data_IF_148419549973
#
_entry.id   IF_148419549973
#
_cell.length_a   1.000
_cell.length_b   1.000
_cell.length_c   1.000
_cell.angle_alpha   90.00
_cell.angle_beta   90.00
_cell.angle_gamma   90.00
#
_symmetry.space_group_name_H-M   'P 1'
#
loop_
_entity.id
_entity.type
_entity.pdbx_description
1 polymer ?
#
# COMPACT_ATOMS: atom_id res chain seq x y z
N UNK A 1 19.93 -30.79 -11.52
CA UNK A 1 19.33 -29.63 -12.96
C UNK A 1 18.03 -28.95 -12.13
N UNK A 2 17.47 -27.59 -12.11
CA UNK A 2 16.40 -26.99 -11.96
C UNK A 2 14.89 -27.28 -12.54
N UNK A 3 13.99 -27.88 -12.02
CA UNK A 3 13.03 -28.46 -13.11
C UNK A 3 12.59 -27.79 -13.84
N UNK A 4 12.38 -26.49 -13.47
CA UNK A 4 12.26 -24.86 -14.59
C UNK A 4 12.77 -25.04 -15.94
N UNK A 5 14.59 -25.83 -15.75
CA UNK A 5 15.48 -25.71 -16.97
C UNK A 5 14.59 -26.90 -18.27
N UNK A 6 14.04 -27.73 -17.73
CA UNK A 6 13.40 -29.01 -18.52
C UNK A 6 12.16 -28.21 -18.93
N UNK A 7 11.37 -27.84 -18.26
CA UNK A 7 9.80 -27.40 -18.83
C UNK A 7 9.89 -26.03 -19.17
N UNK A 8 10.80 -25.15 -18.91
CA UNK A 8 10.94 -23.50 -19.89
C UNK A 8 12.82 -23.23 -19.75
N UNK A 9 13.22 -24.43 -20.95
CA UNK A 9 14.26 -23.86 -21.32
C UNK A 9 14.63 -22.48 -21.54
N UNK A 10 13.73 -21.18 -22.11
CA UNK A 10 13.86 -20.39 -22.71
C UNK A 10 14.32 -19.31 -21.53
N UNK A 11 13.26 -19.72 -20.54
CA UNK A 11 13.13 -18.54 -19.24
C UNK A 11 14.35 -18.97 -18.07
N UNK A 12 14.98 -20.08 -18.54
CA UNK A 12 15.83 -20.71 -17.37
C UNK A 12 17.30 -20.26 -17.99
N UNK A 13 17.48 -20.08 -19.50
CA UNK A 13 18.54 -19.09 -19.84
C UNK A 13 18.35 -17.90 -19.87
N UNK A 14 16.92 -17.13 -19.72
CA UNK A 14 16.92 -15.62 -19.59
C UNK A 14 17.39 -15.35 -18.40
N UNK A 15 17.07 -16.21 -17.40
CA UNK A 15 17.71 -15.96 -15.82
C UNK A 15 18.87 -15.98 -15.82
N UNK A 16 19.69 -16.85 -16.45
CA UNK A 16 20.98 -17.56 -16.08
C UNK A 16 22.14 -16.57 -16.67
N UNK A 17 22.37 -15.04 -16.53
CA UNK A 17 23.09 -14.24 -16.67
C UNK A 17 24.16 -13.42 -15.43
N UNK A 18 24.96 -13.39 -15.70
CA UNK A 18 25.93 -13.06 -14.37
C UNK A 18 25.27 -12.30 -13.41
N UNK A 19 24.27 -10.97 -14.61
CA UNK A 19 23.36 -10.03 -13.73
C UNK A 19 22.39 -10.17 -13.08
N UNK A 20 21.60 -11.62 -13.10
CA UNK A 20 20.66 -11.77 -12.67
C UNK A 20 20.03 -11.66 -11.37
N UNK A 21 20.76 -11.42 -10.03
CA UNK A 21 20.40 -10.89 -9.19
C UNK A 21 19.92 -9.11 -9.13
N UNK A 22 21.10 -8.62 -9.79
CA UNK A 22 20.74 -7.10 -10.21
C UNK A 22 19.35 -6.62 -10.68
N UNK A 23 19.02 -7.78 -12.10
CA UNK A 23 17.83 -7.66 -12.81
C UNK A 23 16.76 -8.18 -12.03
N UNK A 24 16.78 -8.87 -11.09
CA UNK A 24 16.04 -9.75 -9.93
C UNK A 24 15.29 -8.90 -9.73
N UNK A 25 15.88 -7.72 -9.10
CA UNK A 25 15.91 -6.49 -8.11
C UNK A 25 14.95 -5.34 -8.94
N UNK A 26 15.22 -5.49 -9.95
CA UNK A 26 14.99 -4.63 -11.64
C UNK A 26 13.67 -4.91 -11.59
N UNK A 27 13.24 -6.52 -11.52
CA UNK A 27 12.27 -6.77 -11.76
C UNK A 27 10.76 -7.02 -11.13
N UNK A 28 11.44 -7.04 -10.00
CA UNK A 28 10.99 -6.96 -8.33
C UNK A 28 10.14 -5.93 -8.36
N UNK A 29 10.93 -4.73 -8.29
CA UNK A 29 10.73 -3.43 -8.33
C UNK A 29 9.59 -3.14 -9.15
N UNK A 30 9.43 -3.35 -10.56
CA UNK A 30 8.36 -3.08 -11.79
C UNK A 30 7.05 -4.11 -11.25
N UNK A 31 7.85 -5.13 -10.80
CA UNK A 31 6.22 -5.87 -10.13
C UNK A 31 5.35 -5.26 -9.37
N UNK A 32 6.04 -4.90 -8.13
CA UNK A 32 5.89 -4.68 -7.13
C UNK A 32 5.23 -2.83 -7.73
N UNK A 33 5.49 -2.03 -8.40
CA UNK A 33 5.14 -0.75 -9.01
C UNK A 33 3.39 -0.92 -9.75
N UNK A 34 3.46 -2.55 -9.80
CA UNK A 34 1.78 -2.94 -10.30
C UNK A 34 1.10 -3.68 -8.78
N UNK A 35 1.86 -3.71 -8.12
CA UNK A 35 0.72 -4.18 -7.46
C UNK A 35 -0.05 -2.72 -6.62
N UNK A 36 -1.73 -3.77 -6.88
CA UNK A 36 -3.13 -2.89 -7.22
C UNK A 36 -3.08 -2.00 -5.71
N UNK A 37 -2.55 -2.57 -4.29
CA UNK A 37 -2.38 -2.13 -3.27
C UNK A 37 -1.72 -0.58 -2.88
N UNK A 38 -0.50 -0.58 -3.60
CA UNK A 38 0.99 0.79 -3.73
C UNK A 38 1.71 1.08 -4.68
N UNK A 39 2.15 -0.03 -5.41
CA UNK A 39 2.88 0.32 -6.43
C UNK A 39 2.46 1.11 -7.37
N UNK A 40 1.57 1.53 -8.35
CA UNK A 40 1.32 2.65 -9.07
C UNK A 40 1.22 3.41 -8.27
N UNK A 41 0.72 3.93 -6.74
CA UNK A 41 1.08 5.25 -6.34
C UNK A 41 2.29 5.81 -6.30
N UNK A 42 3.37 5.13 -5.98
CA UNK A 42 4.61 5.91 -5.76
C UNK A 42 5.62 6.48 -7.47
N UNK A 43 4.99 5.34 -8.77
CA UNK A 43 5.20 6.20 -9.48
C UNK A 43 4.30 6.97 -10.04
N UNK A 44 2.87 7.23 -9.89
CA UNK A 44 2.27 8.14 -10.38
C UNK A 44 3.18 9.52 -9.30
N UNK A 45 3.55 9.15 -8.17
CA UNK A 45 3.64 10.41 -7.23
C UNK A 45 4.90 11.04 -7.85
N UNK A 46 5.72 10.09 -8.24
CA UNK A 46 7.40 10.43 -9.03
C UNK A 46 6.83 11.10 -10.14
N UNK A 47 6.29 10.89 -11.20
CA UNK A 47 5.81 11.19 -12.60
C UNK A 47 5.09 12.74 -12.10
N UNK A 48 3.99 12.54 -11.24
CA UNK A 48 3.28 13.85 -10.48
C UNK A 48 4.43 15.32 -9.84
N UNK A 49 5.80 14.79 -9.69
CA UNK A 49 6.95 15.82 -8.93
C UNK A 49 7.58 16.17 -10.10
N UNK A 50 8.01 15.57 -11.11
CA UNK A 50 8.74 15.45 -12.13
C UNK A 50 8.01 16.73 -12.94
N UNK A 51 6.82 16.14 -13.40
CA UNK A 51 5.56 16.97 -14.39
C UNK A 51 5.36 18.48 -13.53
N UNK A 52 5.37 18.50 -11.94
CA UNK A 52 5.47 19.74 -11.68
C UNK A 52 6.64 20.32 -11.35
N UNK A 53 7.94 20.08 -11.30
CA UNK A 53 9.12 20.82 -11.99
C UNK A 53 9.58 20.73 -13.04
N UNK A 54 8.81 20.58 -13.75
CA UNK A 54 9.40 20.15 -15.39
C UNK A 54 10.10 21.14 -16.07
N UNK A 55 10.03 22.88 -15.73
CA UNK A 55 10.49 24.09 -16.24
C UNK A 55 12.20 23.68 -15.38
N UNK A 56 12.55 22.89 -14.27
CA UNK A 56 14.32 22.63 -13.74
C UNK A 56 14.83 21.92 -14.84
N UNK A 57 13.82 21.04 -15.59
CA UNK A 57 14.56 19.83 -16.76
C UNK A 57 15.67 20.84 -17.94
N UNK A 58 14.93 22.03 -18.05
CA UNK A 58 15.32 22.94 -19.24
C UNK A 58 15.30 22.24 -20.41
N UNK A 59 14.09 21.15 -20.70
CA UNK A 59 13.85 20.68 -21.90
C UNK A 59 13.31 21.06 -23.04
N UNK A 60 13.45 21.21 -23.81
CA UNK A 60 12.83 22.21 -25.49
C UNK A 60 11.35 21.54 -24.90
N UNK A 61 10.17 22.39 -25.53
CA UNK A 61 8.97 21.67 -25.86
C UNK A 61 8.14 21.62 -24.56
N UNK A 62 6.66 21.74 -24.66
CA UNK A 62 5.99 21.58 -23.52
C UNK A 62 5.68 20.15 -22.77
N UNK A 63 5.28 20.21 -21.99
CA UNK A 63 5.50 19.16 -21.06
C UNK A 63 4.89 17.66 -21.65
N UNK A 64 5.45 16.23 -21.92
CA UNK A 64 4.99 15.16 -22.63
C UNK A 64 3.74 14.66 -22.28
N UNK A 65 3.42 14.49 -21.28
CA UNK A 65 1.99 14.41 -20.33
C UNK A 65 1.51 15.01 -18.96
N UNK A 66 0.22 15.19 -19.20
CA UNK A 66 -0.55 16.05 -17.90
C UNK A 66 -1.75 14.81 -17.87
N UNK A 67 -1.48 14.91 -16.33
CA UNK A 67 -2.58 14.48 -15.25
C UNK A 67 -4.04 15.04 -15.39
N UNK A 68 -5.18 14.54 -15.73
CA UNK A 68 -6.26 15.19 -15.54
C UNK A 68 -6.26 15.88 -14.11
N UNK A 69 -7.60 16.57 -13.86
CA UNK A 69 -7.68 17.26 -12.60
C UNK A 69 -8.38 16.34 -11.87
N UNK A 70 -9.36 15.30 -12.32
CA UNK A 70 -9.69 13.86 -11.81
C UNK A 70 -8.80 12.82 -11.45
N UNK A 71 -7.65 12.63 -12.47
CA UNK A 71 -6.81 11.86 -11.25
C UNK A 71 -5.95 11.94 -10.00
N UNK A 72 -5.26 13.86 -10.39
CA UNK A 72 -4.58 14.17 -9.29
C UNK A 72 -5.38 14.33 -8.42
N UNK A 73 -6.87 13.89 -8.26
CA UNK A 73 -7.88 14.16 -7.09
C UNK A 73 -7.80 12.97 -6.41
N UNK A 74 -8.45 11.76 -7.74
CA UNK A 74 -7.91 10.53 -7.18
C UNK A 74 -6.46 10.21 -6.54
N UNK A 75 -6.02 10.90 -6.91
CA UNK A 75 -3.98 10.16 -6.98
C UNK A 75 -4.03 10.92 -4.85
N UNK A 76 -4.59 11.94 -4.70
CA UNK A 76 -4.16 12.58 -3.58
C UNK A 76 -5.20 11.97 -2.44
N UNK A 77 -6.72 11.50 -2.80
CA UNK A 77 -7.35 10.73 -2.02
C UNK A 77 -6.74 9.24 -1.70
N UNK A 78 -5.78 8.94 -2.63
CA UNK A 78 -5.39 7.74 -2.54
C UNK A 78 -3.91 7.32 -1.45
N UNK A 79 -3.32 8.52 -1.63
CA UNK A 79 -2.27 9.38 -0.45
C UNK A 79 -2.81 9.36 0.40
N UNK A 80 -3.94 10.12 1.36
CA UNK A 80 -4.15 10.15 2.62
C UNK A 80 -4.10 8.59 2.89
N UNK A 81 -4.78 7.59 2.33
CA UNK A 81 -5.22 6.65 2.43
C UNK A 81 -3.68 5.65 3.04
N UNK A 82 -2.82 5.80 1.96
CA UNK A 82 -1.34 5.52 1.88
C UNK A 82 -1.00 5.95 3.29
N UNK A 83 -0.44 7.25 3.78
CA UNK A 83 -0.36 7.66 4.55
C UNK A 83 -0.82 7.20 6.08
N UNK A 84 -1.97 7.27 6.31
CA UNK A 84 -2.98 6.53 7.00
C UNK A 84 -2.38 5.18 7.69
N UNK A 85 -2.06 4.16 6.28
CA UNK A 85 -1.59 2.71 6.46
C UNK A 85 0.08 3.17 6.41
N UNK A 86 0.67 3.82 6.67
CA UNK A 86 2.01 4.00 6.68
C UNK A 86 2.36 4.65 8.19
N UNK A 87 1.14 5.24 8.58
CA UNK A 87 1.22 5.88 10.25
C UNK A 87 0.14 4.82 11.07
N UNK A 88 -0.26 3.25 10.63
CA UNK A 88 -0.48 2.38 11.05
C UNK A 88 0.40 1.54 11.36
N UNK A 89 1.40 1.01 10.02
CA UNK A 89 2.63 0.27 10.25
C UNK A 89 3.47 0.85 11.14
N UNK A 90 3.54 2.12 11.48
CA UNK A 90 4.90 2.58 12.36
C UNK A 90 4.04 2.38 13.78
N UNK A 91 3.04 2.34 14.14
CA UNK A 91 2.28 1.86 15.15
C UNK A 91 2.46 0.48 15.89
N UNK A 92 2.40 0.03 14.81
CA UNK A 92 2.76 -1.30 14.80
C UNK A 92 4.51 -1.61 15.02
N UNK A 93 5.38 -0.84 14.83
CA UNK A 93 6.69 -1.04 14.48
C UNK A 93 7.35 -1.41 16.51
N UNK A 94 8.10 -2.40 16.46
CA UNK A 94 8.35 -3.08 17.66
C UNK A 94 6.99 -4.16 18.25
N UNK A 95 6.59 -4.26 18.22
CA UNK A 95 5.23 -5.21 18.07
C UNK A 95 5.66 -6.42 17.21
N UNK A 96 5.60 -5.90 15.90
CA UNK A 96 5.81 -6.44 14.50
C UNK A 96 6.75 -6.07 13.72
N UNK A 97 7.34 -6.98 12.77
CA UNK A 97 8.31 -5.97 11.86
C UNK A 97 7.08 -5.39 10.43
N UNK A 98 7.44 -5.47 9.87
CA UNK A 98 6.93 -4.65 8.56
C UNK A 98 6.64 -5.91 7.70
N UNK A 99 7.19 -7.43 7.53
CA UNK A 99 6.56 -8.78 7.25
C UNK A 99 5.86 -9.00 7.81
N UNK A 100 4.95 -8.60 9.16
CA UNK A 100 4.02 -9.20 10.20
C UNK A 100 4.56 -10.32 10.99
N UNK A 101 6.00 -10.54 11.09
CA UNK A 101 6.35 -11.10 12.07
C UNK A 101 6.84 -10.37 13.13
N UNK A 102 6.72 -11.20 14.65
CA UNK A 102 7.33 -10.85 15.82
C UNK A 102 8.62 -11.75 16.47
N UNK A 103 9.35 -11.19 17.20
CA UNK A 103 10.18 -11.97 17.90
C UNK A 103 9.50 -12.77 18.95
N UNK A 104 10.67 -14.08 19.67
CA UNK A 104 9.56 -14.11 21.07
C UNK A 104 9.78 -13.33 21.96
N UNK A 105 10.58 -12.49 22.26
CA UNK A 105 10.53 -11.77 23.04
C UNK A 105 9.47 -10.57 23.19
N UNK A 106 9.06 -10.24 22.05
CA UNK A 106 7.96 -9.20 22.33
C UNK A 106 6.67 -9.64 22.11
N UNK A 107 6.63 -11.07 21.78
CA UNK A 107 5.13 -11.71 21.44
C UNK A 107 4.19 -11.72 22.15
N UNK A 108 4.29 -12.20 24.10
CA UNK A 108 3.39 -10.94 24.67
C UNK A 108 2.84 -9.49 24.19
N UNK A 109 3.44 -8.78 24.44
CA UNK A 109 3.33 -7.26 24.27
C UNK A 109 2.81 -7.58 22.72
N UNK A 110 3.02 -8.17 21.84
CA UNK A 110 2.11 -7.85 20.23
C UNK A 110 0.83 -8.64 20.43
N UNK A 111 1.12 -9.73 21.44
CA UNK A 111 -0.89 -9.94 21.90
C UNK A 111 -1.43 -9.17 22.68
N UNK A 112 -1.01 -8.36 23.33
CA UNK A 112 -1.90 -7.49 24.37
C UNK A 112 -2.31 -6.35 23.06
N UNK A 113 -1.31 -5.90 22.23
CA UNK A 113 -1.40 -5.25 21.78
C UNK A 113 -2.57 -4.77 20.69
N UNK A 114 -2.53 -6.55 19.86
CA UNK A 114 -3.59 -6.75 18.88
C UNK A 114 -5.16 -7.26 19.34
N UNK A 115 -5.31 -7.60 20.96
CA UNK A 115 -6.44 -7.58 21.50
C UNK A 115 -6.81 -5.96 21.86
N UNK A 116 -6.11 -5.25 22.19
CA UNK A 116 -6.19 -3.60 22.42
C UNK A 116 -7.05 -3.06 21.25
N UNK A 117 -6.51 -3.50 20.45
CA UNK A 117 -7.15 -2.83 19.00
C UNK A 117 -8.10 -3.66 18.56
N UNK A 118 -8.52 -4.91 18.91
CA UNK A 118 -9.73 -5.87 18.58
C UNK A 118 -10.55 -5.50 19.48
N UNK A 119 -10.37 -4.65 20.75
CA UNK A 119 -11.26 -4.23 21.64
C UNK A 119 -12.07 -2.98 21.11
N UNK A 120 -11.39 -2.23 21.09
CA UNK A 120 -11.36 -0.80 20.16
C UNK A 120 -12.63 -1.03 18.88
N UNK A 121 -11.81 -1.55 17.56
CA UNK A 121 -12.84 -2.02 16.97
C UNK A 121 -14.58 -2.21 17.41
N UNK A 122 -14.21 -3.41 18.25
CA UNK A 122 -15.51 -3.73 18.86
C UNK A 122 -16.09 -2.90 19.13
N UNK A 123 -15.87 -2.41 19.77
CA UNK A 123 -16.19 -1.02 21.00
C UNK A 123 -17.02 0.39 19.69
N UNK A 124 -16.33 0.34 18.32
CA UNK A 124 -16.87 1.22 17.66
C UNK A 124 -17.62 0.89 16.69
N UNK A 125 -18.11 -0.82 16.58
CA UNK A 125 -18.94 -0.86 15.75
C UNK A 125 -20.20 -1.22 16.94
N UNK A 126 -20.24 -1.44 17.79
CA UNK A 126 -21.55 -1.56 18.59
C UNK A 126 -21.53 -0.40 19.19
N UNK A 127 -21.14 0.83 19.16
CA UNK A 127 -21.43 2.44 19.06
C UNK A 127 -22.01 2.77 17.89
N UNK A 128 -21.87 2.43 16.74
CA UNK A 128 -22.47 3.13 15.39
C UNK A 128 -23.47 1.58 15.23
N UNK A 129 -23.75 0.50 15.82
CA UNK A 129 -24.59 -0.05 15.98
C UNK A 129 -26.04 0.50 17.12
N UNK A 130 -25.25 1.04 17.93
CA UNK A 130 -26.53 1.37 18.81
C UNK A 130 -27.32 2.80 18.29
N UNK A 131 -26.89 4.26 17.79
CA UNK A 131 -27.13 4.79 17.01
C UNK A 131 -27.76 5.19 15.86
N UNK A 132 -28.01 3.92 15.38
CA UNK A 132 -28.71 3.57 14.14
C UNK A 132 -30.00 3.16 14.28
N UNK A 133 -29.87 2.05 16.05
CA UNK A 133 -31.15 1.38 16.87
C UNK A 133 -32.07 2.93 17.20
N UNK A 134 -31.17 3.80 18.04
CA UNK A 134 -31.79 5.08 17.99
C UNK A 134 -32.42 5.91 17.33
N UNK A 135 -31.94 5.99 16.19
CA UNK A 135 -32.75 6.67 15.32
C UNK A 135 -33.83 6.38 14.31
N UNK A 136 -33.47 4.71 14.65
CA UNK A 136 -35.19 3.67 14.05
C UNK A 136 -36.15 3.78 14.98
N UNK A 137 -35.70 4.10 16.59
CA UNK A 137 -36.90 4.43 17.58
C UNK A 137 -37.47 5.25 17.68
N UNK A 138 -36.85 6.60 17.09
CA UNK A 138 -37.17 8.15 17.38
C UNK A 138 -38.10 8.34 16.18
N UNK A 139 -37.97 7.55 14.96
CA UNK A 139 -38.75 7.81 14.08
C UNK A 139 -40.22 7.01 13.96
N UNK A 140 -39.71 5.83 14.98
CA UNK A 140 -41.42 4.76 15.06
C UNK A 140 -42.09 5.57 16.05
N UNK A 141 -42.23 6.52 17.03
CA UNK A 141 -42.76 6.89 18.09
C UNK A 141 -42.98 8.42 17.37
N UNK A 142 -43.19 9.22 16.16
CA UNK A 142 -43.27 10.23 15.42
C UNK A 142 -44.60 10.03 14.24
N UNK A 143 -44.87 8.44 13.85
CA UNK A 143 -45.97 7.92 13.34
C UNK A 143 -47.16 7.56 14.24
#
# INVERSE_FOLDING_TARGET
MMQTSLENPLLSRALDVPQREVLGHLVAFAGDSWNAAHGFMKLRESLLKVLRRWDLFRMEGPKPYRFTDEEIEQHNKGGEGFNELQDFWDLLDGAVDREGFTFHENFDGAIDFFSEMRGACDAGRRGRGSRRMGALDSMSRRA
#
